data_IF_432690583010
#
_entry.id   IF_432690583010
#
_cell.length_a   1.000
_cell.length_b   1.000
_cell.length_c   1.000
_cell.angle_alpha   90.00
_cell.angle_beta   90.00
_cell.angle_gamma   90.00
#
_symmetry.space_group_name_H-M   'P 1'
#
loop_
_entity.id
_entity.type
_entity.pdbx_description
1 polymer ?
#
# COMPACT_ATOMS: atom_id res chain seq x y z
N UNK A 1 -7.59 10.63 7.99
CA UNK A 1 -6.82 9.61 8.01
C UNK A 1 -7.04 8.88 9.79
N UNK A 2 -6.68 7.26 9.87
CA UNK A 2 -7.27 6.63 10.86
C UNK A 2 -5.98 6.71 12.17
N UNK A 3 -5.03 7.55 11.55
CA UNK A 3 -3.71 7.38 12.92
C UNK A 3 -4.29 7.83 14.34
N UNK A 4 -5.24 8.68 14.83
CA UNK A 4 -5.27 9.16 16.10
C UNK A 4 -6.13 7.39 16.82
N UNK A 5 -6.48 6.94 16.03
CA UNK A 5 -7.41 5.97 16.56
C UNK A 5 -6.55 4.78 16.77
N UNK A 6 -5.49 4.15 15.94
CA UNK A 6 -4.44 3.25 15.91
C UNK A 6 -3.59 3.46 16.93
N UNK A 7 -3.10 4.62 17.67
CA UNK A 7 -2.30 4.69 18.53
C UNK A 7 -3.06 4.14 19.48
N UNK A 8 -3.97 3.96 19.62
CA UNK A 8 -4.90 3.78 20.93
C UNK A 8 -5.54 2.21 21.07
N UNK A 9 -5.74 1.61 19.68
CA UNK A 9 -6.41 0.62 19.30
C UNK A 9 -5.55 -0.49 18.66
N UNK A 10 -4.04 -0.19 18.08
CA UNK A 10 -3.12 -0.82 17.32
C UNK A 10 -3.16 -2.63 17.37
N UNK A 11 -2.83 -2.95 19.13
CA UNK A 11 -3.09 -3.70 19.84
C UNK A 11 -3.99 -4.68 19.86
N UNK A 12 -5.15 -4.43 19.46
CA UNK A 12 -6.70 -5.02 19.08
C UNK A 12 -7.57 -5.09 17.72
N UNK A 13 -6.76 -4.24 16.90
CA UNK A 13 -6.92 -4.76 15.40
C UNK A 13 -5.71 -5.07 14.19
N UNK A 14 -6.36 -6.09 13.50
CA UNK A 14 -5.22 -6.43 12.13
C UNK A 14 -5.97 -5.57 11.33
N UNK A 15 -5.07 -4.35 11.69
CA UNK A 15 -5.16 -3.28 10.37
C UNK A 15 -4.66 -3.45 9.12
N UNK A 16 -5.21 -3.26 8.47
CA UNK A 16 -3.99 -3.68 6.48
C UNK A 16 -4.62 -2.08 5.76
N UNK A 17 -3.70 -1.67 5.13
CA UNK A 17 -3.57 -0.86 4.27
C UNK A 17 -4.15 -1.03 2.88
N UNK A 18 -4.53 -0.66 2.19
CA UNK A 18 -4.92 -1.58 0.59
C UNK A 18 -5.64 -0.18 -0.13
N UNK A 19 -4.60 -0.33 -1.50
CA UNK A 19 -5.17 0.54 -2.27
C UNK A 19 -5.98 0.25 -2.98
N UNK A 20 -6.04 1.15 -4.15
CA UNK A 20 -7.02 1.54 -5.14
C UNK A 20 -6.48 1.41 -6.18
N UNK A 21 -6.56 0.28 -8.04
CA UNK A 21 -6.38 0.45 -8.81
C UNK A 21 -6.58 -0.43 -10.01
N UNK A 22 -6.68 -0.28 -11.29
CA UNK A 22 -6.64 -1.78 -12.18
C UNK A 22 -5.87 -2.36 -12.34
N UNK A 23 -5.33 -3.45 -12.03
CA UNK A 23 -4.37 -4.82 -12.60
C UNK A 23 -4.41 -4.33 -14.54
N UNK A 24 -3.24 -4.29 -14.82
CA UNK A 24 -2.96 -4.36 -16.42
C UNK A 24 -2.54 -5.74 -16.67
N UNK A 25 -2.74 -5.96 -17.68
CA UNK A 25 -2.59 -7.60 -18.65
C UNK A 25 -1.19 -7.78 -18.65
N UNK A 26 -0.25 -6.76 -18.64
CA UNK A 26 1.06 -6.99 -18.68
C UNK A 26 2.24 -6.67 -17.29
N UNK A 27 1.03 -7.62 -16.42
CA UNK A 27 1.77 -7.69 -15.10
C UNK A 27 1.71 -6.15 -14.17
N UNK A 28 0.94 -5.30 -14.44
CA UNK A 28 1.41 -3.93 -14.07
C UNK A 28 0.00 -4.01 -13.13
N UNK A 29 0.28 -2.18 -13.10
CA UNK A 29 -1.11 -1.79 -12.29
C UNK A 29 -1.25 -0.13 -12.79
N UNK A 30 -2.30 -0.23 -13.04
CA UNK A 30 -3.09 1.40 -13.56
C UNK A 30 -3.74 2.39 -12.01
N UNK A 31 -2.89 3.28 -11.57
CA UNK A 31 -3.56 3.81 -10.54
C UNK A 31 -4.20 4.82 -10.93
N UNK A 32 -4.96 5.62 -10.14
CA UNK A 32 -6.17 6.77 -10.77
C UNK A 32 -5.39 7.83 -11.18
N UNK A 33 -4.56 8.61 -10.44
CA UNK A 33 -3.69 9.57 -10.62
C UNK A 33 -1.89 9.34 -11.26
N UNK A 34 -2.15 8.69 -12.14
CA UNK A 34 -1.06 8.17 -13.15
C UNK A 34 0.10 7.42 -12.28
N UNK A 35 1.52 7.39 -12.86
CA UNK A 35 2.82 6.70 -12.39
C UNK A 35 3.03 7.00 -11.17
N UNK A 36 3.21 8.62 -10.70
CA UNK A 36 3.84 8.50 -9.31
C UNK A 36 2.72 8.31 -7.90
N UNK A 37 1.53 8.12 -8.38
CA UNK A 37 0.68 7.43 -6.99
C UNK A 37 1.21 6.10 -7.42
N UNK A 38 1.67 5.26 -7.93
CA UNK A 38 1.86 4.04 -8.13
C UNK A 38 2.82 3.93 -7.04
N UNK A 39 4.09 4.82 -7.80
CA UNK A 39 5.44 4.77 -7.10
C UNK A 39 4.94 5.08 -5.50
N UNK A 40 4.36 6.42 -5.23
CA UNK A 40 3.92 6.26 -3.45
C UNK A 40 3.48 5.34 -2.74
N UNK A 41 2.31 4.38 -3.37
CA UNK A 41 2.00 3.39 -3.27
C UNK A 41 2.72 2.38 -2.49
N UNK A 42 3.05 1.93 -3.57
CA UNK A 42 4.58 1.22 -3.64
C UNK A 42 5.37 1.33 -2.46
N UNK A 43 5.96 2.57 -2.10
CA UNK A 43 6.66 3.06 -1.18
C UNK A 43 5.92 2.76 0.32
N UNK A 44 4.82 3.13 0.48
CA UNK A 44 4.02 2.80 1.37
C UNK A 44 3.49 1.21 1.54
N UNK A 45 3.76 0.64 0.91
CA UNK A 45 3.91 -0.56 0.96
C UNK A 45 4.96 -1.58 1.38
N UNK A 46 6.29 -1.22 0.79
CA UNK A 46 7.58 -0.95 1.63
C UNK A 46 7.52 -0.97 2.95
N UNK A 47 7.41 0.61 3.24
CA UNK A 47 7.14 0.91 4.77
C UNK A 47 6.43 -0.45 5.67
N UNK A 48 5.31 -0.40 5.05
CA UNK A 48 4.28 -1.52 5.76
C UNK A 48 5.15 -2.92 6.37
N UNK A 49 5.93 -3.38 5.20
CA UNK A 49 6.62 -4.54 4.91
C UNK A 49 7.67 -4.68 5.37
N UNK A 50 9.03 -3.67 5.54
CA UNK A 50 9.69 -3.49 6.52
C UNK A 50 9.64 -3.00 7.96
N UNK A 51 8.75 -2.19 8.60
CA UNK A 51 8.31 -1.65 9.42
C UNK A 51 6.76 -2.18 10.06
N UNK A 52 6.43 -3.65 10.68
CA UNK A 52 4.86 -3.57 10.40
C UNK A 52 4.46 -2.78 11.74
N UNK A 53 5.35 -2.51 12.56
CA UNK A 53 4.26 -2.02 13.41
C UNK A 53 3.65 -0.17 13.10
N UNK A 54 2.06 -0.70 13.44
CA UNK A 54 0.92 0.38 12.68
C UNK A 54 1.52 1.96 13.14
N UNK A 55 2.60 2.28 14.22
CA UNK A 55 2.45 3.32 14.57
C UNK A 55 3.39 4.00 13.65
N UNK A 56 4.88 3.68 13.44
CA UNK A 56 5.63 3.71 12.54
C UNK A 56 5.19 4.06 10.90
N UNK A 57 4.75 3.03 9.64
CA UNK A 57 4.46 2.88 8.79
C UNK A 57 3.21 3.71 8.11
N UNK A 58 1.89 4.10 9.58
CA UNK A 58 1.05 4.92 9.33
C UNK A 58 1.47 6.10 9.19
N UNK A 59 2.21 6.71 10.26
CA UNK A 59 2.94 8.00 10.66
C UNK A 59 3.87 8.56 9.20
N UNK A 60 4.55 7.58 8.42
CA UNK A 60 5.07 7.70 7.38
C UNK A 60 3.80 7.72 6.04
N UNK A 61 3.26 7.26 6.42
CA UNK A 61 1.92 7.29 4.90
C UNK A 61 1.45 8.44 5.07
N UNK A 62 1.53 8.77 6.72
CA UNK A 62 0.65 10.72 7.30
C UNK A 62 1.32 11.12 6.24
N UNK A 63 2.36 11.67 6.63
CA UNK A 63 3.54 12.44 5.95
C UNK A 63 3.47 12.33 4.62
N UNK A 64 3.48 11.72 3.87
CA UNK A 64 3.51 11.52 2.68
C UNK A 64 2.02 12.13 2.20
N UNK A 65 1.00 11.58 2.68
CA UNK A 65 -0.25 11.89 2.60
C UNK A 65 -0.45 13.31 2.50
N UNK A 66 0.26 14.10 3.27
CA UNK A 66 0.07 15.43 3.53
C UNK A 66 0.47 16.82 2.13
N UNK A 67 1.30 16.15 1.95
CA UNK A 67 2.11 16.54 0.21
C UNK A 67 2.28 15.73 -0.59
N UNK A 68 0.90 14.97 -0.83
CA UNK A 68 1.49 13.87 -1.65
C UNK A 68 1.14 14.64 -2.97
N UNK A 69 1.07 15.84 -3.32
CA UNK A 69 1.38 16.67 -4.85
C UNK A 69 3.18 16.77 -5.16
N UNK A 70 3.69 16.32 -4.06
CA UNK A 70 5.20 16.34 -4.65
C UNK A 70 5.58 14.84 -4.69
N UNK A 71 4.54 13.61 -4.01
CA UNK A 71 5.26 12.76 -4.32
C UNK A 71 5.00 12.33 -6.25
N UNK A 72 6.79 11.34 -6.77
CA UNK A 72 7.51 10.93 -5.48
C UNK A 72 8.71 11.76 -5.52
N UNK A 73 8.84 12.96 -5.13
CA UNK A 73 9.67 13.82 -4.91
C UNK A 73 10.95 13.00 -3.67
N UNK A 74 12.40 12.75 -3.76
CA UNK A 74 13.15 11.84 -3.07
C UNK A 74 13.31 12.84 -1.70
N UNK A 75 13.41 13.93 -1.56
CA UNK A 75 13.48 14.71 -0.69
C UNK A 75 12.15 14.59 0.34
N UNK A 76 11.06 14.78 -0.39
CA UNK A 76 9.71 13.88 0.63
C UNK A 76 9.71 12.86 1.25
N UNK A 77 10.60 12.39 0.55
CA UNK A 77 10.42 10.83 0.75
C UNK A 77 11.70 10.57 1.99
N UNK A 78 12.62 10.97 1.38
CA UNK A 78 13.78 11.21 2.85
C UNK A 78 13.54 11.80 4.23
N UNK A 79 12.97 12.84 3.91
CA UNK A 79 12.03 13.63 5.06
C UNK A 79 11.06 12.57 5.69
N UNK A 80 10.23 12.16 5.35
CA UNK A 80 9.10 11.66 5.96
C UNK A 80 9.73 10.15 6.53
N UNK A 81 10.97 9.65 5.76
CA UNK A 81 11.40 8.24 6.70
C UNK A 81 12.10 8.68 7.72
N UNK A 82 12.75 10.01 7.71
CA UNK A 82 13.83 10.37 8.79
C UNK A 82 12.74 10.91 10.30
N UNK A 83 11.81 11.53 9.89
CA UNK A 83 10.76 11.67 10.78
C UNK A 83 9.87 10.61 11.97
N UNK A 84 10.18 9.68 10.68
CA UNK A 84 9.58 8.10 11.66
C UNK A 84 10.21 7.07 11.41
N UNK A 85 11.89 7.39 11.82
CA UNK A 85 12.62 6.43 11.78
C UNK A 85 12.93 5.34 10.72
N UNK A 86 12.27 5.52 9.83
CA UNK A 86 12.69 4.33 8.61
C UNK A 86 13.71 4.73 8.00
N UNK A 87 14.10 3.94 7.43
CA UNK A 87 15.87 3.43 6.72
C UNK A 87 15.34 3.77 5.29
N UNK A 88 15.53 4.27 4.77
CA UNK A 88 15.30 5.36 3.12
C UNK A 88 16.07 4.08 1.99
N UNK A 89 17.48 3.91 2.68
CA UNK A 89 17.91 2.90 1.61
C UNK A 89 17.04 1.55 1.64
N UNK A 90 17.16 1.11 2.79
CA UNK A 90 16.20 -0.11 2.76
C UNK A 90 14.48 -0.23 1.87
N UNK A 91 13.77 1.12 2.29
CA UNK A 91 12.97 1.59 0.98
C UNK A 91 13.04 1.49 -0.19
N UNK A 92 14.08 2.21 -0.42
CA UNK A 92 14.41 2.44 -1.59
C UNK A 92 14.73 0.70 -2.34
N UNK A 93 15.51 0.01 -1.97
CA UNK A 93 15.82 -1.63 -2.29
C UNK A 93 14.56 -2.36 -2.26
N UNK A 94 13.93 -1.81 -1.26
CA UNK A 94 12.56 -3.02 -1.43
C UNK A 94 11.60 -2.11 -3.05
N UNK A 95 11.67 -0.81 -3.15
CA UNK A 95 10.96 -0.56 -4.27
C UNK A 95 11.66 -0.71 -5.52
N UNK A 96 12.54 -1.06 -5.34
CA UNK A 96 13.74 -1.26 -6.84
C UNK A 96 13.87 -2.45 -7.15
N UNK A 97 13.60 -3.46 -5.69
CA UNK A 97 13.80 -4.90 -5.72
C UNK A 97 13.73 -5.68 -7.28
N UNK A 98 14.01 -6.38 -7.35
CA UNK A 98 13.84 -7.18 -8.90
C UNK A 98 13.42 -6.32 -10.28
N UNK A 99 14.12 -5.24 -10.19
CA UNK A 99 13.60 -4.06 -11.48
C UNK A 99 12.25 -3.42 -11.34
N UNK A 100 12.30 -3.41 -9.99
CA UNK A 100 11.03 -2.91 -9.37
C UNK A 100 9.68 -4.04 -9.56
N UNK A 101 10.01 -5.27 -9.96
CA UNK A 101 9.12 -6.58 -10.41
C UNK A 101 8.16 -6.69 -8.99
N UNK A 102 8.93 -6.77 -8.02
CA UNK A 102 8.52 -6.86 -6.31
C UNK A 102 7.62 -5.66 -5.77
N UNK A 103 7.85 -4.98 -6.18
CA UNK A 103 6.97 -3.41 -5.83
C UNK A 103 5.70 -3.59 -6.52
N UNK A 104 5.79 -3.55 -7.20
CA UNK A 104 4.27 -3.68 -8.60
C UNK A 104 3.98 -5.11 -8.29
N UNK A 105 4.46 -5.94 -7.54
CA UNK A 105 3.36 -7.27 -7.26
C UNK A 105 3.27 -7.26 -5.84
N UNK A 106 3.47 -6.16 -5.26
CA UNK A 106 2.71 -5.99 -3.41
C UNK A 106 1.81 -5.35 -4.04
N UNK A 107 1.59 -4.02 -4.97
CA UNK A 107 0.98 -3.32 -5.17
C UNK A 107 -0.29 -3.75 -6.25
N UNK A 108 -0.28 -4.73 -6.77
CA UNK A 108 -1.36 -5.61 -7.51
C UNK A 108 -1.93 -6.29 -6.67
N UNK A 109 -1.36 -7.14 -5.41
CA UNK A 109 -2.02 -8.30 -5.01
C UNK A 109 -2.71 -6.54 -3.42
N UNK A 110 -2.04 -5.47 -3.37
CA UNK A 110 -3.28 -4.66 -2.63
C UNK A 110 -4.58 -4.49 -3.61
N UNK A 111 -4.61 -4.01 -4.58
CA UNK A 111 -5.48 -3.53 -5.46
C UNK A 111 -6.39 -5.12 -6.13
N UNK A 112 -5.73 -5.86 -5.96
CA UNK A 112 -6.61 -7.24 -5.73
C UNK A 112 -7.60 -7.30 -4.80
N UNK A 113 -7.14 -6.83 -3.54
CA UNK A 113 -7.83 -7.20 -1.99
C UNK A 113 -8.85 -6.23 -1.68
N UNK A 114 -8.48 -4.60 -2.23
CA UNK A 114 -9.53 -3.91 -2.57
C UNK A 114 -10.40 -4.51 -3.43
N UNK A 115 -10.19 -5.00 -4.56
CA UNK A 115 -11.57 -5.11 -5.64
C UNK A 115 -12.32 -6.72 -5.37
N UNK A 116 -11.72 -7.08 -4.43
CA UNK A 116 -12.51 -8.60 -3.78
C UNK A 116 -13.30 -8.49 -2.59
N UNK A 117 -13.45 -6.79 -1.80
CA UNK A 117 -14.16 -6.39 -0.84
C UNK A 117 -15.50 -5.68 -1.49
N UNK A 118 -14.94 -5.99 -2.88
CA UNK A 118 -16.92 -5.26 -3.21
C UNK A 118 -16.72 -3.63 -3.58
N UNK A 119 -15.22 -3.17 -3.40
CA UNK A 119 -15.38 -1.71 -4.48
C UNK A 119 -14.57 -2.34 -5.80
N UNK A 120 -15.78 -2.71 -6.70
CA UNK A 120 -15.96 -2.85 -7.78
C UNK A 120 -16.33 -1.34 -8.86
N UNK A 121 -15.16 -0.70 -8.91
CA UNK A 121 -15.24 0.68 -9.75
C UNK A 121 -16.05 0.36 -10.98
N UNK A 122 -17.21 1.22 -11.65
CA UNK A 122 -17.60 0.76 -12.64
C UNK A 122 -17.09 0.77 -13.68
N UNK A 123 -16.96 -0.83 -13.94
CA UNK A 123 -15.93 -1.65 -15.38
C UNK A 123 -15.15 -2.52 -14.92
N UNK A 124 -15.44 -3.03 -13.45
CA UNK A 124 -14.33 -3.90 -13.40
C UNK A 124 -15.34 -5.39 -12.89
N UNK A 125 -15.37 -6.15 -13.82
CA UNK A 125 -16.23 -7.71 -13.64
C UNK A 125 -15.26 -8.84 -12.88
N UNK A 126 -15.04 -8.67 -11.54
CA UNK A 126 -14.31 -9.57 -11.01
C UNK A 126 -15.55 -11.22 -11.21
N UNK A 127 -15.15 -11.68 -11.71
CA UNK A 127 -15.87 -13.07 -12.17
C UNK A 127 -16.04 -13.81 -10.70
N UNK A 128 -16.79 -13.11 -9.97
CA UNK A 128 -17.26 -14.53 -8.63
C UNK A 128 -17.25 -15.88 -8.86
N UNK A 129 -16.21 -16.11 -8.72
CA UNK A 129 -15.80 -17.83 -9.34
C UNK A 129 -15.26 -18.20 -8.21
N UNK A 130 -15.49 -18.51 -6.67
CA UNK A 130 -14.97 -19.35 -5.98
C UNK A 130 -15.62 -18.28 -4.23
N UNK A 131 -16.80 -18.30 -4.32
CA UNK A 131 -17.05 -18.07 -2.74
C UNK A 131 -17.80 -19.93 -2.41
N UNK A 132 -17.17 -20.50 -2.32
CA UNK A 132 -17.99 -22.23 -1.53
C UNK A 132 -16.86 -22.49 -1.07
N UNK A 133 -16.55 -22.74 0.77
CA UNK A 133 -16.32 -23.68 1.35
C UNK A 133 -14.53 -23.55 1.77
N UNK A 134 -14.12 -22.31 2.59
CA UNK A 134 -13.91 -23.59 3.77
C UNK A 134 -14.68 -23.15 5.20
N UNK A 135 -15.27 -23.99 5.69
CA UNK A 135 -15.56 -23.72 7.13
C UNK A 135 -14.25 -23.57 8.28
N UNK A 136 -14.45 -22.40 9.18
CA UNK A 136 -13.53 -22.73 10.66
C UNK A 136 -14.06 -23.53 11.31
N UNK A 137 -12.98 -24.35 11.96
CA UNK A 137 -13.31 -24.80 13.36
C UNK A 137 -13.16 -24.26 14.53
N UNK A 138 -13.71 -24.55 15.20
CA UNK A 138 -14.19 -24.34 16.32
C UNK A 138 -12.60 -23.63 17.64
#
# INVERSE_FOLDING_TARGET
MVLPAMQRVYDKVDFTLSFIGKPTDNDGVACKHGPAECLGNIIELCAQKLYPDPKTYLGFTMCLTRDYKEIPQRSLIEDCALEHAINFDALNECATKDDGAYGIGMLRGSVRRSSDVGHAFPGYQSSRSNFLSTSRPA
#
